data_IF_328999182909
#
_entry.id   IF_328999182909
#
_cell.length_a   1.000
_cell.length_b   1.000
_cell.length_c   1.000
_cell.angle_alpha   90.00
_cell.angle_beta   90.00
_cell.angle_gamma   90.00
#
_symmetry.space_group_name_H-M   'P 1'
#
loop_
_entity.id
_entity.type
_entity.pdbx_description
1 polymer ?
#
# COMPACT_ATOMS: atom_id res chain seq x y z
N UNK A 1 16.11 5.58 -34.87
CA UNK A 1 17.32 5.62 -33.35
C UNK A 1 16.44 5.48 -32.63
N UNK A 2 17.02 4.75 -31.88
CA UNK A 2 16.26 4.12 -30.53
C UNK A 2 17.92 4.68 -29.59
N UNK A 3 17.49 5.69 -28.77
CA UNK A 3 18.09 5.99 -27.88
C UNK A 3 17.46 5.30 -26.39
N UNK A 4 18.60 4.08 -26.02
CA UNK A 4 18.43 3.44 -24.34
C UNK A 4 19.01 4.07 -23.98
N UNK A 5 17.93 4.41 -23.08
CA UNK A 5 18.61 5.31 -21.60
C UNK A 5 19.50 4.46 -20.89
N UNK A 6 20.64 3.80 -20.66
CA UNK A 6 21.32 3.13 -19.65
C UNK A 6 20.66 4.19 -18.00
N UNK A 7 20.62 3.34 -17.07
CA UNK A 7 20.40 3.84 -15.79
C UNK A 7 21.44 3.38 -14.69
N UNK A 8 22.35 4.21 -14.59
CA UNK A 8 23.52 4.33 -13.70
C UNK A 8 23.24 3.89 -12.00
N UNK A 9 23.18 2.61 -11.64
CA UNK A 9 22.81 2.49 -10.30
C UNK A 9 23.40 3.36 -9.27
N UNK A 10 24.79 4.10 -9.72
CA UNK A 10 25.51 4.55 -8.31
C UNK A 10 25.53 5.86 -8.44
N UNK A 11 24.10 7.58 -9.03
CA UNK A 11 23.88 8.02 -8.78
C UNK A 11 22.29 8.01 -8.00
N UNK A 12 21.96 7.04 -7.22
CA UNK A 12 20.65 7.10 -6.41
C UNK A 12 20.93 7.06 -4.73
N UNK A 13 21.85 7.44 -3.43
CA UNK A 13 22.34 7.92 -2.95
C UNK A 13 21.36 9.79 -2.58
N UNK A 14 21.74 10.42 -3.21
CA UNK A 14 21.47 11.36 -3.00
C UNK A 14 20.53 12.41 -3.40
N UNK A 15 19.88 12.06 -4.15
CA UNK A 15 18.40 12.76 -5.05
C UNK A 15 17.13 11.96 -3.89
N UNK A 16 17.37 10.69 -3.92
CA UNK A 16 15.88 9.96 -3.51
C UNK A 16 16.24 10.80 -1.55
N UNK A 17 17.28 10.94 -0.72
CA UNK A 17 17.18 11.15 0.50
C UNK A 17 16.92 12.86 0.38
N UNK A 18 17.34 13.64 -0.64
CA UNK A 18 16.15 15.01 -0.88
C UNK A 18 14.93 14.92 -0.85
N UNK A 19 14.14 14.36 -1.94
CA UNK A 19 12.86 14.09 -1.58
C UNK A 19 11.91 13.24 -0.70
N UNK A 20 12.90 12.31 0.02
CA UNK A 20 11.94 12.00 1.09
C UNK A 20 12.33 13.25 2.38
N UNK A 21 12.61 14.16 2.79
CA UNK A 21 12.93 14.93 3.50
C UNK A 21 11.93 16.51 3.31
N UNK A 22 11.71 16.72 2.46
CA UNK A 22 11.14 18.13 2.13
C UNK A 22 9.82 18.46 1.46
N UNK A 23 8.56 17.09 1.86
CA UNK A 23 7.06 17.81 2.14
C UNK A 23 6.65 16.79 3.04
N UNK A 24 6.03 16.97 3.97
CA UNK A 24 5.10 17.11 4.76
C UNK A 24 3.40 16.76 3.98
N UNK A 25 2.52 16.03 4.05
CA UNK A 25 1.92 15.39 3.55
C UNK A 25 1.26 16.78 2.95
N UNK A 26 1.04 17.49 3.66
CA UNK A 26 0.15 19.46 4.22
C UNK A 26 0.49 20.35 2.87
N UNK A 27 1.58 19.73 2.22
CA UNK A 27 2.47 20.91 1.34
C UNK A 27 2.73 20.51 0.23
N UNK A 28 1.79 19.56 -0.66
CA UNK A 28 1.91 19.39 -1.95
C UNK A 28 2.18 20.56 -3.14
N UNK A 29 3.41 21.05 -4.10
CA UNK A 29 2.87 21.95 -4.97
C UNK A 29 2.00 21.87 -5.60
N UNK A 30 1.46 23.08 -6.17
CA UNK A 30 0.23 22.65 -6.86
C UNK A 30 0.51 22.17 -8.15
N UNK A 31 1.11 21.70 -8.85
CA UNK A 31 1.42 21.18 -10.35
C UNK A 31 1.04 19.51 -9.64
N UNK A 32 2.18 18.71 -8.69
CA UNK A 32 1.92 17.70 -7.99
C UNK A 32 0.34 17.62 -8.15
N UNK A 33 -0.34 18.32 -7.23
CA UNK A 33 -2.14 17.97 -6.83
C UNK A 33 -2.79 17.96 -8.72
N UNK A 34 -2.01 18.80 -9.35
CA UNK A 34 -3.32 18.53 -10.70
C UNK A 34 -2.47 17.32 -11.05
N UNK A 35 -1.32 16.50 -11.49
CA UNK A 35 -0.80 15.38 -11.65
C UNK A 35 -1.55 14.23 -11.18
N UNK A 36 -2.10 14.12 -9.80
CA UNK A 36 -2.40 13.13 -9.05
C UNK A 36 -3.89 12.12 -9.57
N UNK A 37 -3.16 11.07 -9.95
CA UNK A 37 -3.86 9.78 -10.46
C UNK A 37 -5.63 9.85 -9.32
N UNK A 38 -6.32 10.32 -10.73
CA UNK A 38 -7.89 10.09 -10.09
C UNK A 38 -8.56 8.60 -9.56
N UNK A 39 -7.63 7.35 -9.69
CA UNK A 39 -8.25 6.32 -9.44
C UNK A 39 -6.45 5.65 -9.05
N UNK A 40 -6.47 4.62 -7.70
CA UNK A 40 -5.22 3.99 -7.65
C UNK A 40 -5.71 2.46 -7.21
N UNK A 41 -4.96 1.86 -7.41
CA UNK A 41 -5.26 0.01 -7.70
C UNK A 41 -4.24 -0.32 -7.09
N UNK A 42 -4.44 -1.09 -5.70
CA UNK A 42 -3.20 -1.47 -4.81
C UNK A 42 -3.37 -2.88 -4.39
N UNK A 43 -2.68 -3.64 -4.93
CA UNK A 43 -2.56 -5.26 -4.30
C UNK A 43 -1.93 -5.44 -3.47
N UNK A 44 -2.85 -5.99 -2.47
CA UNK A 44 -2.30 -6.27 -1.06
C UNK A 44 -1.23 -7.87 -0.65
N UNK A 45 -0.42 -7.63 -1.72
CA UNK A 45 0.30 -9.06 -1.47
C UNK A 45 1.32 -8.94 -0.44
N UNK A 46 1.62 -9.90 0.18
CA UNK A 46 3.30 -10.46 1.15
C UNK A 46 3.23 -10.48 2.17
N UNK A 47 1.74 -10.14 3.12
CA UNK A 47 1.03 -10.11 4.25
C UNK A 47 1.71 -11.50 4.98
N UNK A 48 2.23 -12.79 4.39
CA UNK A 48 2.20 -13.95 5.03
C UNK A 48 4.11 -13.73 4.51
N UNK A 49 3.97 -13.52 3.93
CA UNK A 49 5.96 -13.87 3.32
C UNK A 49 6.47 -12.91 4.62
N UNK A 50 6.13 -11.97 4.78
CA UNK A 50 6.12 -10.28 5.77
C UNK A 50 6.22 -10.97 7.41
N UNK A 51 5.43 -12.25 7.80
CA UNK A 51 5.07 -12.56 9.02
C UNK A 51 6.33 -14.11 8.79
N UNK A 52 6.64 -14.33 8.14
CA UNK A 52 7.79 -15.53 7.96
C UNK A 52 8.86 -14.87 8.15
N UNK A 53 9.35 -13.85 7.51
CA UNK A 53 10.66 -13.71 7.49
C UNK A 53 11.11 -12.69 8.78
N UNK A 54 9.82 -12.45 9.69
CA UNK A 54 10.27 -12.23 11.07
C UNK A 54 9.93 -13.23 11.70
N UNK A 55 9.50 -14.89 11.81
CA UNK A 55 9.50 -15.40 12.24
C UNK A 55 8.22 -15.24 13.24
N UNK A 56 6.73 -14.73 12.75
CA UNK A 56 6.37 -14.45 13.55
C UNK A 56 4.36 -15.32 12.76
N UNK A 57 3.50 -15.49 13.14
CA UNK A 57 2.20 -16.27 12.88
C UNK A 57 1.88 -15.80 11.44
N UNK A 58 1.52 -16.05 10.57
CA UNK A 58 1.15 -15.28 8.99
C UNK A 58 -0.73 -14.53 9.49
N UNK A 59 -1.09 -14.22 10.50
CA UNK A 59 -2.16 -13.74 11.03
C UNK A 59 -1.17 -12.25 11.86
N UNK A 60 -0.49 -12.20 12.03
CA UNK A 60 0.25 -10.78 12.57
C UNK A 60 0.27 -10.42 11.17
N UNK A 61 1.16 -10.48 9.75
CA UNK A 61 1.34 -10.23 8.70
C UNK A 61 -0.24 -9.67 8.09
N UNK A 62 -1.02 -10.31 8.48
CA UNK A 62 -2.54 -9.70 7.72
C UNK A 62 -2.86 -8.62 9.12
N UNK A 63 -2.88 -8.21 10.11
CA UNK A 63 -2.66 -7.68 10.89
C UNK A 63 -2.34 -6.07 10.52
N UNK A 64 -0.94 -6.68 10.59
CA UNK A 64 -0.03 -5.12 9.66
C UNK A 64 -1.25 -4.82 8.57
N UNK A 65 -1.31 -5.40 7.39
CA UNK A 65 -1.53 -4.96 6.36
C UNK A 65 -2.92 -4.11 6.51
N UNK A 66 -4.03 -4.79 7.89
CA UNK A 66 -5.01 -3.44 7.95
C UNK A 66 -4.40 -2.54 8.36
N UNK A 67 -2.96 -2.32 9.63
CA UNK A 67 -2.52 -1.27 9.77
C UNK A 67 -2.22 -0.62 8.22
N UNK A 68 -1.61 -1.09 7.02
CA UNK A 68 -0.67 -0.46 5.61
C UNK A 68 -2.16 0.02 4.90
N UNK A 69 -3.23 -0.49 4.66
CA UNK A 69 -4.56 -0.45 4.39
C UNK A 69 -5.32 1.07 4.90
N UNK A 70 -4.98 1.11 6.26
CA UNK A 70 -5.54 2.34 7.03
C UNK A 70 -5.12 3.75 6.52
N UNK A 71 -3.33 3.72 6.58
CA UNK A 71 -2.68 4.89 5.97
C UNK A 71 -3.17 4.72 4.79
N UNK A 72 -2.89 3.72 3.56
CA UNK A 72 -3.30 4.18 1.95
C UNK A 72 -4.34 4.89 2.13
N UNK A 73 -5.75 4.69 2.72
CA UNK A 73 -7.18 5.06 3.06
C UNK A 73 -6.69 6.57 3.43
N UNK A 74 -6.11 6.95 4.19
CA UNK A 74 -6.22 8.05 5.16
C UNK A 74 -5.36 9.11 3.96
N UNK A 75 -4.57 8.48 3.52
CA UNK A 75 -3.73 9.28 2.85
C UNK A 75 -4.32 9.38 1.14
N UNK A 76 -4.83 8.56 0.54
CA UNK A 76 -6.01 8.74 -0.31
C UNK A 76 -7.10 9.89 -0.39
N UNK A 77 -7.57 9.92 1.09
CA UNK A 77 -8.48 10.93 1.26
C UNK A 77 -7.48 12.43 1.13
N UNK A 78 -6.85 12.45 2.04
CA UNK A 78 -5.90 13.83 2.22
C UNK A 78 -5.59 14.28 0.96
N UNK A 79 -5.06 13.29 -0.07
CA UNK A 79 -4.54 14.03 -1.41
C UNK A 79 -5.56 14.19 -2.51
N UNK A 80 -6.83 14.23 -1.70
CA UNK A 80 -7.91 13.74 -2.88
C UNK A 80 -8.32 13.18 -4.43
N UNK A 81 -7.58 12.16 -3.54
CA UNK A 81 -7.71 10.93 -4.81
C UNK A 81 -9.19 9.93 -4.92
N UNK A 82 -9.75 10.15 -5.96
CA UNK A 82 -11.28 10.72 -6.04
C UNK A 82 -11.63 8.75 -5.68
N UNK A 83 -10.62 7.75 -6.15
CA UNK A 83 -10.98 6.49 -5.91
C UNK A 83 -9.94 5.53 -5.61
N UNK A 84 -9.89 4.42 -4.56
CA UNK A 84 -9.31 4.07 -4.35
C UNK A 84 -9.87 2.80 -4.22
N UNK A 85 -8.72 1.22 -4.99
CA UNK A 85 -9.18 -0.07 -4.92
C UNK A 85 -8.30 -0.88 -4.69
N UNK A 86 -8.82 -1.81 -3.43
CA UNK A 86 -7.61 -2.45 -2.94
C UNK A 86 -8.32 -3.81 -3.36
N UNK A 87 -7.29 -4.88 -3.47
CA UNK A 87 -7.42 -5.96 -4.18
C UNK A 87 -7.10 -6.83 -2.68
N UNK A 88 -8.18 -7.68 -2.13
CA UNK A 88 -7.99 -7.78 -0.57
C UNK A 88 -8.30 -9.16 -0.35
N UNK A 89 -8.93 -10.01 -1.06
CA UNK A 89 -9.15 -10.78 -1.55
C UNK A 89 -9.60 -11.59 -2.70
N UNK A 90 -8.35 -12.55 -3.22
CA UNK A 90 -8.68 -13.56 -4.45
C UNK A 90 -9.35 -14.79 -4.81
N UNK A 91 -10.17 -15.03 -5.63
CA UNK A 91 -10.49 -16.36 -5.92
C UNK A 91 -9.39 -17.83 -5.16
N UNK A 92 -7.91 -17.16 -5.12
CA UNK A 92 -6.99 -18.60 -4.54
C UNK A 92 -7.44 -18.12 -2.97
N UNK A 93 -7.44 -17.01 -2.11
CA UNK A 93 -7.83 -16.70 -1.09
C UNK A 93 -8.47 -18.03 -0.13
N UNK A 94 -9.90 -18.20 -0.89
CA UNK A 94 -10.45 -19.64 -0.61
C UNK A 94 -10.03 -21.18 -0.22
N UNK A 95 -8.63 -20.79 -1.08
CA UNK A 95 -8.02 -22.49 -0.83
C UNK A 95 -7.14 -22.55 0.42
N UNK A 96 -7.26 -21.58 0.90
CA UNK A 96 -6.36 -21.41 2.32
C UNK A 96 -7.09 -21.66 3.51
N UNK A 97 -6.62 -22.08 4.33
CA UNK A 97 -7.58 -22.88 5.74
C UNK A 97 -8.32 -22.17 6.10
N UNK A 98 -9.72 -22.88 6.45
CA UNK A 98 -10.66 -21.58 6.89
C UNK A 98 -11.01 -20.89 8.04
N UNK A 99 -9.82 -21.20 9.08
CA UNK A 99 -9.21 -20.63 10.20
C UNK A 99 -8.73 -19.05 9.64
N UNK A 100 -8.19 -19.23 8.23
CA UNK A 100 -7.79 -17.87 8.28
C UNK A 100 -8.18 -17.32 7.46
N UNK A 101 -9.25 -17.74 6.43
CA UNK A 101 -10.06 -16.89 5.58
C UNK A 101 -11.03 -16.36 6.39
N UNK A 102 -11.28 -16.90 7.96
CA UNK A 102 -12.82 -16.38 8.83
C UNK A 102 -11.95 -15.06 9.52
N UNK A 103 -10.86 -15.15 9.89
CA UNK A 103 -10.16 -13.97 9.99
C UNK A 103 -9.84 -13.33 9.70
N UNK A 104 -9.56 -13.29 8.05
CA UNK A 104 -9.37 -12.54 7.07
C UNK A 104 -11.33 -11.76 6.68
N UNK A 105 -11.48 -12.14 7.07
CA UNK A 105 -13.23 -11.61 6.57
C UNK A 105 -13.16 -10.65 8.18
N UNK A 106 -13.27 -11.24 9.18
CA UNK A 106 -13.53 -10.27 10.67
C UNK A 106 -12.41 -9.01 10.47
N UNK A 107 -11.57 -9.30 9.49
CA UNK A 107 -10.74 -7.77 8.96
C UNK A 107 -11.12 -6.98 8.56
N UNK A 108 -11.80 -7.46 7.67
CA UNK A 108 -12.78 -6.41 6.83
C UNK A 108 -13.79 -5.48 7.23
N UNK A 109 -14.76 -6.68 8.43
CA UNK A 109 -15.61 -5.77 8.99
C UNK A 109 -15.62 -4.77 9.76
N UNK A 110 -14.33 -4.78 10.39
CA UNK A 110 -13.64 -3.76 11.30
C UNK A 110 -13.14 -2.69 10.84
N UNK A 111 -12.94 -2.76 9.21
CA UNK A 111 -12.80 -1.26 8.74
C UNK A 111 -14.31 -0.94 8.06
N UNK A 112 -15.25 -1.21 8.52
CA UNK A 112 -16.88 -0.30 8.18
C UNK A 112 -17.28 0.11 9.65
N UNK A 113 -16.49 0.16 11.10
CA UNK A 113 -16.92 1.01 11.97
C UNK A 113 -15.76 1.53 12.05
N UNK A 114 -16.13 3.20 11.47
CA UNK A 114 -16.25 4.30 11.43
C UNK A 114 -17.10 5.43 12.30
N UNK A 115 -17.03 5.42 13.49
CA UNK A 115 -17.69 6.56 14.08
C UNK A 115 -17.08 7.66 13.59
#
# INVERSE_FOLDING_TARGET
>A
MSSTVEFDPQSRSDECEHYAQTTLPGQLPELVKQSLPKHVAIIMDGNGRWAQTQGKPRVMGHKAGVKAVRRAVSTASQLGIQSLTLFAFSSENWRRPDKEVSLLMELFLLCYSVK
#
